data_IF_046391936512
#
_entry.id   IF_046391936512
#
_cell.length_a   1.000
_cell.length_b   1.000
_cell.length_c   1.000
_cell.angle_alpha   90.00
_cell.angle_beta   90.00
_cell.angle_gamma   90.00
#
_symmetry.space_group_name_H-M   'P 1'
#
loop_
_entity.id
_entity.type
_entity.pdbx_description
1 polymer ?
#
# COMPACT_ATOMS: atom_id res chain seq x y z
N UNK A 1 -12.62 -11.67 0.41
CA UNK A 1 -11.27 -11.79 -0.34
C UNK A 1 -10.54 -12.28 0.37
N UNK A 2 -9.53 -13.04 -0.40
CA UNK A 2 -8.21 -13.74 -0.07
C UNK A 2 -7.16 -13.74 -0.84
N UNK A 3 -5.94 -12.53 0.11
CA UNK A 3 -4.81 -11.93 -0.47
C UNK A 3 -3.63 -12.38 -0.70
N UNK A 4 -2.92 -12.50 -0.97
CA UNK A 4 -1.72 -12.75 -1.69
C UNK A 4 -0.89 -11.48 -2.10
N UNK A 5 0.54 -10.86 -1.34
CA UNK A 5 0.80 -10.22 -1.87
C UNK A 5 2.31 -10.33 -2.17
N UNK A 6 3.19 -10.18 -2.78
CA UNK A 6 4.43 -10.45 -3.52
C UNK A 6 5.76 -9.94 -2.34
N UNK A 7 7.30 -10.54 -2.40
CA UNK A 7 7.76 -10.05 -1.44
C UNK A 7 8.16 -8.36 -1.41
N UNK A 8 8.00 -7.80 -2.74
CA UNK A 8 8.22 -6.32 -3.08
C UNK A 8 7.23 -5.43 -2.00
N UNK A 9 5.61 -5.88 -2.53
CA UNK A 9 4.44 -5.32 -1.66
C UNK A 9 3.96 -4.80 -2.24
N UNK A 10 4.17 -4.76 -4.10
CA UNK A 10 3.65 -4.05 -5.24
C UNK A 10 2.73 -4.85 -5.98
N UNK A 11 2.87 -6.28 -5.87
CA UNK A 11 1.87 -6.95 -6.89
C UNK A 11 0.95 -7.69 -5.51
N UNK A 12 -0.62 -7.91 -6.01
CA UNK A 12 -1.54 -8.47 -5.04
C UNK A 12 -1.81 -9.65 -6.09
N UNK A 13 -2.46 -10.86 -5.98
CA UNK A 13 -3.07 -12.20 -5.94
C UNK A 13 -3.93 -12.03 -5.43
N UNK A 14 -5.29 -12.16 -6.29
CA UNK A 14 -6.29 -12.78 -5.77
C UNK A 14 -6.50 -14.18 -5.47
N UNK A 15 -6.91 -14.75 -4.41
CA UNK A 15 -7.35 -16.32 -4.84
C UNK A 15 -8.78 -15.95 -4.84
N UNK A 16 -8.82 -17.09 -5.86
CA UNK A 16 -10.69 -17.19 -6.08
C UNK A 16 -11.03 -18.43 -5.85
N UNK A 17 -10.08 -19.42 -6.06
CA UNK A 17 -10.76 -20.87 -5.97
C UNK A 17 -9.34 -21.64 -4.81
N UNK A 18 -9.78 -21.85 -3.71
CA UNK A 18 -8.75 -23.15 -3.22
C UNK A 18 -8.94 -24.14 -2.53
N UNK A 19 -8.35 -25.43 -2.79
CA UNK A 19 -8.69 -26.48 -2.24
C UNK A 19 -7.87 -27.44 -2.17
N UNK A 20 -7.26 -27.35 -0.80
CA UNK A 20 -6.10 -27.75 -0.18
C UNK A 20 -4.96 -27.07 -0.75
N UNK A 21 -3.55 -27.80 -0.98
CA UNK A 21 -2.81 -26.47 -1.86
C UNK A 21 -2.72 -26.09 -3.10
N UNK A 22 -3.91 -26.77 -3.79
CA UNK A 22 -4.15 -25.90 -5.18
C UNK A 22 -5.36 -24.90 -5.38
N UNK A 23 -4.43 -23.62 -5.75
CA UNK A 23 -5.63 -22.20 -5.80
C UNK A 23 -5.43 -22.26 -7.43
N UNK A 24 -6.46 -21.56 -7.62
CA UNK A 24 -7.15 -20.23 -8.77
C UNK A 24 -6.81 -19.15 -8.55
N UNK A 25 -5.60 -18.76 -8.76
CA UNK A 25 -5.24 -17.44 -8.34
C UNK A 25 -5.38 -16.26 -9.58
N UNK A 26 -5.33 -14.89 -9.16
CA UNK A 26 -5.64 -13.61 -10.84
C UNK A 26 -4.83 -12.53 -10.28
N UNK A 27 -4.12 -11.67 -10.48
CA UNK A 27 -3.38 -10.34 -10.27
C UNK A 27 -4.46 -9.60 -10.20
N UNK A 28 -4.40 -8.74 -9.21
CA UNK A 28 -5.34 -7.40 -8.56
C UNK A 28 -4.46 -6.50 -8.65
N UNK A 29 -4.93 -5.30 -9.50
CA UNK A 29 -4.29 -3.83 -8.70
C UNK A 29 -4.80 -3.42 -7.58
N UNK A 30 -3.86 -2.29 -6.98
CA UNK A 30 -3.71 -1.78 -5.63
C UNK A 30 -5.62 -1.63 -5.20
N UNK A 31 -6.11 -1.24 -5.90
CA UNK A 31 -7.61 -0.69 -6.33
C UNK A 31 -8.81 -1.91 -6.27
N UNK A 32 -8.30 -3.14 -6.41
CA UNK A 32 -9.10 -3.99 -6.28
C UNK A 32 -9.46 -4.81 -7.48
N UNK A 33 -8.70 -4.14 -8.61
CA UNK A 33 -9.31 -4.63 -9.66
C UNK A 33 -8.53 -5.86 -10.60
N UNK A 34 -9.08 -6.87 -11.13
CA UNK A 34 -8.28 -7.79 -11.39
C UNK A 34 -7.77 -7.72 -12.78
N UNK A 35 -6.53 -7.86 -12.86
CA UNK A 35 -5.62 -8.16 -13.94
C UNK A 35 -5.48 -9.36 -14.74
N UNK A 36 -5.37 -9.46 -16.09
CA UNK A 36 -5.40 -10.16 -16.85
C UNK A 36 -6.04 -11.47 -16.83
N UNK A 37 -5.18 -13.03 -17.34
CA UNK A 37 -6.43 -13.86 -16.62
C UNK A 37 -6.16 -14.81 -15.61
N UNK A 38 -7.11 -15.60 -14.73
CA UNK A 38 -7.07 -16.37 -14.11
C UNK A 38 -5.65 -17.49 -14.26
N UNK A 39 -5.01 -17.76 -13.41
CA UNK A 39 -3.63 -18.87 -13.26
C UNK A 39 -4.32 -20.18 -11.98
N UNK A 40 -3.68 -21.02 -12.69
CA UNK A 40 -3.86 -22.15 -11.38
C UNK A 40 -2.16 -22.20 -10.82
N UNK A 41 -1.98 -22.56 -9.47
CA UNK A 41 -0.38 -22.36 -8.85
C UNK A 41 -1.05 -23.22 -7.15
N UNK A 42 -0.12 -23.54 -6.57
CA UNK A 42 -0.07 -23.79 -5.45
C UNK A 42 0.68 -22.78 -3.75
N UNK A 43 -0.21 -23.42 -3.00
CA UNK A 43 0.44 -22.49 -1.84
C UNK A 43 1.48 -22.48 -1.53
N UNK A 44 1.91 -23.73 -1.50
CA UNK A 44 3.57 -23.88 -1.07
C UNK A 44 4.26 -23.34 -2.26
N UNK A 45 4.07 -23.46 -3.53
CA UNK A 45 5.18 -23.06 -4.82
C UNK A 45 4.45 -21.01 -4.56
N UNK A 46 3.56 -20.90 -4.22
CA UNK A 46 3.69 -19.02 -4.12
C UNK A 46 4.27 -18.96 -2.94
N UNK A 47 4.38 -19.84 -1.49
CA UNK A 47 5.04 -19.31 -0.56
C UNK A 47 6.85 -19.39 -0.34
N UNK A 48 7.24 -20.22 -1.19
CA UNK A 48 8.44 -20.45 -1.78
C UNK A 48 9.09 -19.42 -2.66
N UNK A 49 8.13 -18.85 -3.49
CA UNK A 49 8.64 -17.67 -4.67
C UNK A 49 8.29 -16.30 -3.11
N UNK A 50 8.00 -16.86 -2.12
CA UNK A 50 7.63 -15.09 -1.30
C UNK A 50 6.18 -14.40 -1.50
N UNK A 51 5.66 -15.09 -1.73
CA UNK A 51 4.12 -14.40 -1.65
C UNK A 51 3.50 -14.86 -0.10
N UNK A 52 3.14 -13.48 0.50
CA UNK A 52 2.48 -13.87 1.69
C UNK A 52 1.03 -13.72 1.75
N UNK A 53 0.53 -14.12 2.77
CA UNK A 53 -0.75 -13.77 3.01
C UNK A 53 -1.18 -12.10 3.44
N UNK A 54 -1.96 -11.75 2.73
CA UNK A 54 -2.33 -10.41 3.27
C UNK A 54 -3.69 -9.91 3.56
N UNK A 55 -3.92 -9.24 4.97
CA UNK A 55 -4.87 -9.03 5.46
C UNK A 55 -5.66 -7.66 4.78
N UNK A 56 -6.35 -8.22 3.91
CA UNK A 56 -7.97 -7.43 3.12
C UNK A 56 -7.69 -5.49 3.08
N UNK A 57 -7.22 -5.55 4.54
CA UNK A 57 -7.37 -4.02 4.63
C UNK A 57 -7.30 -2.71 3.40
N UNK A 58 -6.64 -3.15 2.39
CA UNK A 58 -6.28 -1.78 1.66
C UNK A 58 -7.34 -2.00 0.69
N UNK A 59 -7.30 -3.06 0.47
CA UNK A 59 -8.03 -3.17 -1.17
C UNK A 59 -9.28 -3.05 -0.58
N UNK A 60 -9.56 -3.88 0.12
CA UNK A 60 -11.76 -3.63 0.71
C UNK A 60 -11.66 -2.42 1.31
N UNK A 61 -10.66 -1.54 1.81
CA UNK A 61 -10.98 -0.53 2.12
C UNK A 61 -11.31 0.76 1.06
N UNK A 62 -10.45 0.35 -0.16
CA UNK A 62 -10.63 1.31 -1.52
C UNK A 62 -12.42 1.18 -2.08
N UNK A 63 -12.36 -0.49 -2.21
CA UNK A 63 -13.46 -1.02 -2.36
C UNK A 63 -14.94 -0.38 -1.93
N UNK A 64 -15.10 -0.59 -0.89
CA UNK A 64 -16.12 0.50 0.44
C UNK A 64 -15.84 1.86 0.55
N UNK A 65 -14.72 2.70 0.05
CA UNK A 65 -14.94 4.02 -0.39
C UNK A 65 -15.17 4.14 -1.88
N UNK A 66 -15.37 3.21 -2.72
CA UNK A 66 -16.03 3.49 -4.13
C UNK A 66 -17.64 3.00 -4.03
N UNK A 67 -17.72 2.34 -3.13
CA UNK A 67 -19.52 1.36 -2.87
C UNK A 67 -20.09 2.70 -2.04
N UNK A 68 -19.16 4.12 -1.57
CA UNK A 68 -19.53 5.23 -0.62
C UNK A 68 -19.59 4.69 0.74
N UNK A 69 -19.04 4.07 1.29
CA UNK A 69 -19.00 3.94 2.71
C UNK A 69 -17.78 4.52 3.61
N UNK A 70 -18.48 5.78 3.82
CA UNK A 70 -17.45 6.55 4.18
C UNK A 70 -16.95 6.41 5.82
N UNK A 71 -17.50 5.84 6.51
CA UNK A 71 -17.62 5.57 8.39
C UNK A 71 -16.80 4.51 8.44
N UNK A 72 -16.05 3.64 7.41
CA UNK A 72 -15.21 2.69 7.51
C UNK A 72 -14.22 2.75 8.40
N UNK A 73 -13.76 1.68 9.64
CA UNK A 73 -12.61 2.41 10.09
C UNK A 73 -11.79 1.91 8.92
N UNK A 74 -11.97 0.55 8.45
CA UNK A 74 -11.29 -0.42 7.18
C UNK A 74 -10.82 1.07 5.83
N UNK A 75 -11.78 2.25 5.67
CA UNK A 75 -11.53 2.58 4.76
C UNK A 75 -10.32 3.61 4.76
N UNK A 76 -10.40 4.07 6.16
CA UNK A 76 -9.06 5.12 6.77
C UNK A 76 -8.25 4.96 6.85
N UNK A 77 -7.89 3.76 7.14
CA UNK A 77 -6.59 2.44 7.14
C UNK A 77 -6.45 2.43 5.49
N UNK A 78 -7.00 1.64 4.66
CA UNK A 78 -6.99 1.59 3.40
C UNK A 78 -6.09 2.87 2.41
N UNK A 79 -6.89 4.67 2.59
CA UNK A 79 -6.24 5.50 2.28
C UNK A 79 -5.41 6.00 2.84
N UNK A 80 -4.70 5.71 3.80
CA UNK A 80 -3.51 5.96 4.58
C UNK A 80 -2.74 5.57 4.29
N UNK A 81 -2.62 3.86 3.56
CA UNK A 81 -1.43 3.33 2.96
C UNK A 81 -1.24 3.05 1.76
N UNK A 82 -2.60 3.36 1.05
CA UNK A 82 -2.38 3.76 -0.17
C UNK A 82 -1.82 4.67 -0.98
N UNK A 83 -2.28 6.30 -0.13
CA UNK A 83 -1.87 7.57 -0.17
C UNK A 83 -0.62 8.03 0.77
N UNK A 84 0.17 7.49 0.67
CA UNK A 84 1.42 8.05 2.06
C UNK A 84 1.47 9.19 1.47
N UNK A 85 1.96 9.64 2.58
CA UNK A 85 2.46 11.76 2.29
C UNK A 85 3.95 11.83 1.37
N UNK A 86 3.36 12.94 0.77
CA UNK A 86 3.93 12.94 -0.19
C UNK A 86 4.77 12.04 -1.94
N UNK A 87 3.14 11.35 -1.51
CA UNK A 87 3.16 10.85 -3.17
C UNK A 87 2.31 11.79 -4.16
N UNK A 88 2.86 11.59 -5.17
CA UNK A 88 2.23 12.36 -6.10
C UNK A 88 1.02 11.21 -7.06
N UNK A 89 -0.36 12.07 -6.72
CA UNK A 89 -1.86 11.73 -7.26
C UNK A 89 -1.60 12.50 -8.36
N UNK A 90 -2.63 12.11 -9.44
CA UNK A 90 -3.39 12.59 -10.67
C UNK A 90 -4.74 12.44 -9.54
N UNK A 91 -5.12 13.82 -10.01
CA UNK A 91 -7.11 14.34 -9.78
C UNK A 91 -7.56 14.13 -10.51
N UNK A 92 -9.01 13.84 -10.29
CA UNK A 92 -10.08 13.66 -11.33
C UNK A 92 -9.69 15.12 -12.23
N UNK A 93 -9.00 16.07 -11.62
CA UNK A 93 -9.19 16.88 -12.95
C UNK A 93 -7.67 16.86 -14.27
N UNK A 94 -7.54 15.85 -13.71
CA UNK A 94 -6.26 15.73 -14.82
C UNK A 94 -4.82 15.78 -14.54
N UNK A 95 -4.83 17.05 -13.12
CA UNK A 95 -3.48 17.78 -12.40
C UNK A 95 -3.11 17.01 -11.77
N UNK A 96 -1.48 16.94 -11.57
CA UNK A 96 -0.71 16.07 -10.56
C UNK A 96 -1.00 17.13 -9.16
N UNK A 97 -0.70 16.63 -8.13
CA UNK A 97 -0.66 17.01 -7.22
C UNK A 97 0.01 16.20 -5.89
N UNK A 98 0.97 16.55 -5.00
CA UNK A 98 1.96 16.11 -4.00
C UNK A 98 0.91 15.97 -2.37
N UNK A 99 0.70 14.60 -2.04
CA UNK A 99 0.41 14.78 -0.35
C UNK A 99 1.01 15.21 0.06
N UNK A 100 0.60 16.64 1.00
CA UNK A 100 1.07 16.76 2.24
C UNK A 100 0.75 16.74 3.23
N UNK A 101 -0.49 16.05 3.65
CA UNK A 101 -1.35 15.82 5.33
C UNK A 101 -2.61 14.88 4.79
N UNK A 102 -3.03 13.78 5.35
CA UNK A 102 -4.47 13.86 5.75
C UNK A 102 -5.41 15.09 6.76
N UNK A 103 -6.12 15.27 6.22
CA UNK A 103 -7.53 15.88 6.64
C UNK A 103 -8.64 15.02 7.12
N UNK A 104 -8.65 14.35 8.61
CA UNK A 104 -9.35 13.01 9.22
C UNK A 104 -10.69 13.54 8.44
N UNK A 105 -11.42 11.95 8.68
CA UNK A 105 -12.71 11.78 8.21
C UNK A 105 -13.68 12.56 9.03
N UNK A 106 -14.39 13.23 7.78
CA UNK A 106 -15.30 14.14 8.05
C UNK A 106 -16.70 13.23 7.67
N UNK A 107 -17.75 13.23 8.30
CA UNK A 107 -19.18 12.64 8.32
C UNK A 107 -19.24 12.68 6.49
N UNK A 108 -19.46 13.37 5.62
CA UNK A 108 -19.36 13.68 4.17
C UNK A 108 -18.53 13.45 3.53
N UNK A 109 -16.77 12.99 3.77
CA UNK A 109 -16.38 12.42 3.25
C UNK A 109 -14.48 12.54 4.00
N UNK A 110 -13.65 11.98 2.85
CA UNK A 110 -11.95 11.57 3.57
C UNK A 110 -11.42 13.19 2.70
N UNK A 111 -10.90 14.09 3.27
CA UNK A 111 -10.16 15.16 2.71
C UNK A 111 -8.86 15.36 2.67
N UNK A 112 -7.57 15.01 1.88
CA UNK A 112 -6.01 15.19 1.97
C UNK A 112 -5.75 16.75 1.80
N UNK A 113 -5.00 17.26 2.35
CA UNK A 113 -4.41 18.55 1.69
C UNK A 113 -2.76 17.92 0.98
N UNK A 114 -3.06 18.72 -0.30
CA UNK A 114 -2.37 18.23 -1.47
C UNK A 114 -1.39 19.51 -2.14
N UNK A 115 -0.40 19.62 -2.21
CA UNK A 115 0.46 20.81 -2.46
C UNK A 115 0.39 20.45 -4.62
N UNK A 116 -0.24 21.45 -4.55
CA UNK A 116 -0.63 21.87 -6.36
C UNK A 116 0.15 22.95 -6.61
N UNK A 117 0.78 23.09 -7.50
CA UNK A 117 1.42 24.29 -8.02
C UNK A 117 1.94 25.00 -6.89
N UNK A 118 2.74 24.42 -6.34
CA UNK A 118 3.25 24.65 -5.11
C UNK A 118 1.95 25.25 -3.96
N UNK A 119 1.03 25.72 -3.73
CA UNK A 119 0.13 25.95 -3.04
C UNK A 119 -0.74 24.71 -2.25
N UNK A 120 -0.80 25.12 -1.18
CA UNK A 120 -1.61 23.79 -0.22
C UNK A 120 -2.90 24.11 -0.24
N UNK A 121 -3.81 22.74 -1.06
CA UNK A 121 -5.23 22.95 -1.26
C UNK A 121 -6.13 21.76 -0.76
N UNK A 122 -6.62 22.09 0.48
CA UNK A 122 -7.86 20.98 1.00
C UNK A 122 -8.83 20.65 0.20
N UNK A 123 -8.36 18.88 -0.46
CA UNK A 123 -9.78 18.80 -1.95
C UNK A 123 -10.55 16.81 -0.81
N UNK A 124 -11.33 17.25 -1.49
CA UNK A 124 -12.19 15.96 -1.01
C UNK A 124 -11.87 14.73 -1.99
N UNK A 125 -11.21 13.87 -1.61
CA UNK A 125 -10.97 12.80 -2.29
C UNK A 125 -12.25 11.41 -2.76
N UNK A 126 -12.21 11.99 -4.02
CA UNK A 126 -12.85 10.89 -4.87
C UNK A 126 -11.93 9.54 -5.07
N UNK A 127 -12.96 8.50 -5.54
CA UNK A 127 -12.03 6.86 -5.53
C UNK A 127 -11.42 7.22 -6.71
N UNK A 128 -11.29 8.29 -7.88
CA UNK A 128 -10.71 8.79 -9.15
C UNK A 128 -9.55 8.96 -9.29
N UNK A 129 -9.25 9.22 -7.59
CA UNK A 129 -7.61 9.72 -7.58
C UNK A 129 -6.68 8.28 -8.29
N UNK A 130 -5.14 8.82 -8.49
CA UNK A 130 -4.67 7.81 -8.93
C UNK A 130 -3.29 8.01 -8.64
N UNK A 131 -2.93 7.25 -7.59
CA UNK A 131 -1.32 7.18 -7.55
C UNK A 131 -0.59 7.05 -8.35
N UNK A 132 0.75 8.14 -8.98
CA UNK A 132 1.59 8.19 -9.67
C UNK A 132 2.79 7.18 -9.24
N UNK A 133 3.32 6.29 -10.19
CA UNK A 133 4.45 6.08 -9.76
C UNK A 133 5.63 7.23 -9.41
N UNK A 134 6.37 6.48 -8.43
CA UNK A 134 7.72 7.43 -7.69
C UNK A 134 9.03 6.55 -8.22
N UNK A 135 9.84 7.04 -8.83
CA UNK A 135 11.36 6.53 -8.96
C UNK A 135 11.90 6.83 -7.42
N UNK A 136 11.82 7.60 -6.56
CA UNK A 136 12.48 7.70 -5.80
C UNK A 136 12.07 7.10 -4.15
N UNK A 137 10.25 6.99 -4.35
CA UNK A 137 10.24 6.42 -2.91
C UNK A 137 9.30 5.37 -3.35
N UNK A 138 10.18 4.66 -3.90
CA UNK A 138 9.67 2.39 -4.00
C UNK A 138 9.06 2.29 -2.90
N UNK A 139 9.25 2.31 -1.64
CA UNK A 139 8.60 1.73 -0.39
C UNK A 139 7.52 2.57 0.43
N UNK A 140 6.39 1.87 0.86
CA UNK A 140 5.94 1.72 2.38
C UNK A 140 6.91 1.96 3.01
N UNK A 141 6.60 3.51 4.40
CA UNK A 141 8.22 2.86 5.37
C UNK A 141 8.77 2.21 5.85
N UNK A 142 9.03 1.12 5.54
CA UNK A 142 9.85 0.40 6.75
C UNK A 142 10.11 1.04 7.59
N UNK A 143 9.68 0.83 8.48
CA UNK A 143 10.35 1.21 10.07
C UNK A 143 10.76 0.22 10.28
N UNK A 144 12.09 0.33 11.07
CA UNK A 144 13.42 1.22 10.86
C UNK A 144 13.61 1.21 9.15
N UNK A 145 14.26 2.80 9.10
CA UNK A 145 14.71 3.29 7.51
C UNK A 145 16.17 1.65 7.45
N UNK A 146 16.61 1.62 6.15
CA UNK A 146 17.67 0.49 5.77
C UNK A 146 19.15 1.38 6.72
N UNK A 147 19.45 0.64 8.05
CA UNK A 147 20.49 1.25 8.95
C UNK A 147 21.70 2.05 7.93
N UNK A 148 21.98 3.14 8.15
CA UNK A 148 23.09 3.54 7.79
C UNK A 148 24.81 2.87 7.93
N UNK A 149 25.33 3.26 7.28
CA UNK A 149 26.70 2.50 7.24
C UNK A 149 27.26 3.14 8.69
N UNK A 150 26.95 4.16 8.95
CA UNK A 150 27.59 4.92 10.32
C UNK A 150 26.98 3.90 11.55
N UNK A 151 25.43 3.68 11.72
CA UNK A 151 24.47 3.05 12.57
C UNK A 151 25.06 1.33 12.73
N UNK A 152 25.36 0.94 11.43
CA UNK A 152 25.80 -0.51 11.45
C UNK A 152 27.78 -0.75 12.18
N UNK A 153 28.11 0.49 11.77
CA UNK A 153 29.61 0.42 12.46
C UNK A 153 29.40 0.84 14.01
N UNK A 154 28.62 1.45 14.23
CA UNK A 154 28.41 2.32 15.89
C UNK A 154 27.65 0.38 16.91
N UNK A 155 26.67 -0.07 15.99
CA UNK A 155 26.29 -1.14 16.31
C UNK A 155 27.79 -2.42 16.72
N UNK A 156 28.49 -2.85 15.70
CA UNK A 156 29.75 -3.59 15.10
C UNK A 156 30.84 -3.51 16.30
N UNK A 157 30.71 -2.02 16.92
CA UNK A 157 31.75 -1.32 17.85
C UNK A 157 30.72 -1.77 19.23
N UNK A 158 29.61 -1.22 19.89
CA UNK A 158 29.29 -1.68 20.31
C UNK A 158 29.02 -3.21 20.82
N UNK A 159 28.96 -4.34 19.68
CA UNK A 159 28.88 -6.12 19.79
C UNK A 159 30.31 -6.15 20.29
N UNK A 160 31.81 -5.46 19.30
CA UNK A 160 32.76 -5.84 20.25
C UNK A 160 32.95 -5.49 21.27
N UNK A 161 32.78 -4.37 21.73
CA UNK A 161 32.80 -3.90 23.30
C UNK A 161 31.85 -4.79 24.39
N UNK A 162 30.97 -5.21 23.75
CA UNK A 162 29.84 -5.94 24.55
C UNK A 162 30.28 -7.42 24.75
N UNK A 163 31.04 -8.11 23.79
CA UNK A 163 31.62 -9.52 23.81
C UNK A 163 32.77 -9.60 24.28
N UNK A 164 33.47 -8.68 25.12
CA UNK A 164 34.39 -8.48 25.51
C UNK A 164 34.34 -9.39 27.11
N UNK A 165 33.12 -9.70 27.35
CA UNK A 165 33.39 -10.74 28.89
C UNK A 165 32.93 -12.38 28.27
#
# INVERSE_FOLDING_TARGET
MKLLVDRTGEQFLEIIEESGDSLLVQFISNEGIRKGKPFKDTLSGLFLTGWKPRTTSTAIGLERFKQGKLQDPKVSFALHQLYPLGRDVKLPSGEVATIASYANTHVDGYYMFVRLEGELKRLKMTPDWELQPSEVRLALPYYPAPRSREELQNIDDFDAWAGGF
#
